data_IF_107398981734
#
_entry.id   IF_107398981734
#
_cell.length_a   1.000
_cell.length_b   1.000
_cell.length_c   1.000
_cell.angle_alpha   90.00
_cell.angle_beta   90.00
_cell.angle_gamma   90.00
#
_symmetry.space_group_name_H-M   'P 1'
#
loop_
_entity.id
_entity.type
_entity.pdbx_description
1 polymer ?
#
# COMPACT_ATOMS: atom_id res chain seq x y z
N UNK A 1 0.40 3.60 42.73
CA UNK A 1 0.93 2.82 41.42
C UNK A 1 1.21 3.40 39.80
N UNK A 2 2.82 3.23 39.80
CA UNK A 2 3.22 3.96 38.58
C UNK A 2 2.54 3.89 37.84
N UNK A 3 2.21 4.93 36.66
CA UNK A 3 1.28 5.04 35.68
C UNK A 3 1.48 3.84 34.75
N UNK A 4 0.41 3.72 34.07
CA UNK A 4 0.50 2.68 32.87
C UNK A 4 0.53 3.64 31.29
N UNK A 5 0.58 4.77 31.16
CA UNK A 5 1.25 5.28 30.40
C UNK A 5 2.13 6.50 30.33
N UNK A 6 3.53 6.42 30.60
CA UNK A 6 4.93 6.65 30.53
C UNK A 6 5.43 5.36 29.55
N UNK A 7 4.96 4.71 29.43
CA UNK A 7 5.76 3.58 27.89
C UNK A 7 6.42 4.37 26.81
N UNK A 8 7.39 4.79 26.45
CA UNK A 8 7.78 5.21 25.21
C UNK A 8 7.43 4.43 23.91
N UNK A 9 6.67 5.09 22.93
CA UNK A 9 6.52 3.62 21.84
C UNK A 9 7.50 2.30 21.68
N UNK A 10 8.90 3.19 21.87
CA UNK A 10 9.63 2.57 21.96
C UNK A 10 10.39 1.00 22.29
N UNK A 11 9.48 1.20 23.47
CA UNK A 11 9.71 0.20 24.81
C UNK A 11 8.52 -1.05 24.51
N UNK A 12 7.61 -0.27 23.55
CA UNK A 12 6.20 -1.24 23.49
C UNK A 12 6.61 -2.07 22.06
N UNK A 13 7.18 -1.34 21.35
CA UNK A 13 8.33 -1.58 19.57
C UNK A 13 9.57 -2.78 20.20
N UNK A 14 10.05 -2.62 21.33
CA UNK A 14 10.54 -3.28 21.37
C UNK A 14 10.34 -4.54 22.33
N UNK A 15 9.33 -4.26 23.21
CA UNK A 15 8.79 -5.73 23.46
C UNK A 15 7.82 -6.55 22.66
N UNK A 16 7.11 -5.89 21.29
CA UNK A 16 6.78 -6.53 20.33
C UNK A 16 7.78 -7.49 19.59
N UNK A 17 9.05 -7.01 19.12
CA UNK A 17 9.77 -7.29 18.89
C UNK A 17 10.49 -8.57 19.05
N UNK A 18 10.98 -8.60 21.09
CA UNK A 18 11.40 -9.69 21.61
C UNK A 18 10.56 -10.73 22.05
N UNK A 19 9.10 -10.24 21.57
CA UNK A 19 7.82 -11.34 21.99
C UNK A 19 8.31 -12.41 20.63
N UNK A 20 8.25 -11.46 19.30
CA UNK A 20 8.38 -12.37 18.33
C UNK A 20 9.53 -12.92 17.97
N UNK A 21 9.18 -14.57 17.75
CA UNK A 21 10.06 -15.53 17.42
C UNK A 21 10.89 -15.62 15.88
N UNK A 22 11.38 -14.27 15.82
CA UNK A 22 12.39 -14.11 14.49
C UNK A 22 12.73 -15.53 13.87
N UNK A 23 13.30 -16.23 14.41
CA UNK A 23 14.63 -17.11 14.43
C UNK A 23 14.03 -18.34 14.03
N UNK A 24 12.54 -19.23 14.87
CA UNK A 24 11.98 -20.36 14.01
C UNK A 24 10.70 -19.93 12.96
N UNK A 25 10.60 -18.60 13.44
CA UNK A 25 8.99 -18.37 12.20
C UNK A 25 9.34 -17.88 11.25
N UNK A 26 10.06 -18.53 10.03
CA UNK A 26 10.74 -17.93 8.92
C UNK A 26 9.39 -17.53 8.11
N UNK A 27 8.42 -17.48 8.10
CA UNK A 27 7.09 -17.49 7.76
C UNK A 27 6.95 -15.56 7.56
N UNK A 28 7.41 -15.80 8.69
CA UNK A 28 7.65 -13.82 8.50
C UNK A 28 8.50 -13.44 7.55
N UNK A 29 9.66 -13.76 7.25
CA UNK A 29 10.21 -12.90 6.44
C UNK A 29 9.83 -13.23 4.93
N UNK A 30 8.80 -14.35 4.85
CA UNK A 30 8.70 -14.31 3.52
C UNK A 30 7.18 -14.12 3.20
N UNK A 31 6.34 -12.96 4.54
CA UNK A 31 5.63 -12.17 4.29
C UNK A 31 6.10 -10.51 3.98
N UNK A 32 7.08 -10.29 4.70
CA UNK A 32 8.19 -8.86 4.43
C UNK A 32 8.91 -9.02 3.06
N UNK A 33 8.89 -9.98 2.67
CA UNK A 33 9.67 -10.61 1.16
C UNK A 33 8.72 -9.99 0.62
N UNK A 34 7.18 -10.60 0.57
CA UNK A 34 6.19 -10.18 -0.72
C UNK A 34 5.86 -8.95 -0.46
N UNK A 35 5.82 -7.93 0.94
CA UNK A 35 5.83 -6.34 1.11
C UNK A 35 6.79 -5.54 0.19
N UNK A 36 7.80 -5.92 0.20
CA UNK A 36 9.06 -5.78 -0.34
C UNK A 36 8.85 -6.11 -1.63
N UNK A 37 8.36 -6.88 -2.26
CA UNK A 37 7.88 -6.83 -3.88
C UNK A 37 7.09 -6.30 -4.28
N UNK A 38 5.80 -6.04 -3.28
CA UNK A 38 4.86 -5.40 -3.65
C UNK A 38 5.40 -3.88 -4.03
N UNK A 39 6.56 -3.16 -2.96
CA UNK A 39 7.08 -2.19 -2.69
C UNK A 39 7.37 -2.25 -4.39
N UNK A 40 8.23 -2.76 -4.58
CA UNK A 40 9.57 -2.84 -5.47
C UNK A 40 8.35 -2.38 -7.29
N UNK A 41 7.46 -3.43 -7.18
CA UNK A 41 6.76 -3.46 -7.89
C UNK A 41 5.96 -2.35 -8.37
N UNK A 42 5.68 -1.63 -7.22
CA UNK A 42 5.06 0.03 -7.26
C UNK A 42 6.05 0.92 -7.68
N UNK A 43 7.24 0.83 -7.39
CA UNK A 43 8.73 1.41 -7.74
C UNK A 43 8.70 1.40 -9.25
N UNK A 44 9.37 0.00 -9.85
CA UNK A 44 9.23 -0.17 -11.09
C UNK A 44 8.10 0.37 -12.23
N UNK A 45 6.93 0.39 -11.75
CA UNK A 45 5.72 0.14 -12.47
C UNK A 45 5.22 1.89 -12.41
N UNK A 46 5.82 3.03 -11.91
CA UNK A 46 5.33 4.33 -11.68
C UNK A 46 5.10 4.81 -12.01
N UNK A 47 5.54 5.08 -13.80
CA UNK A 47 4.79 5.09 -15.04
C UNK A 47 3.83 5.06 -15.65
N UNK A 48 2.71 3.72 -15.28
CA UNK A 48 2.38 3.40 -15.72
C UNK A 48 1.02 3.13 -14.64
N UNK A 49 -0.25 3.70 -15.17
CA UNK A 49 -1.07 3.98 -13.98
C UNK A 49 -2.04 2.44 -13.98
N UNK A 50 -2.23 1.95 -15.11
CA UNK A 50 -3.21 0.69 -15.19
C UNK A 50 -2.47 -0.62 -14.42
N UNK A 51 -0.84 -0.41 -14.62
CA UNK A 51 -0.20 -1.17 -13.71
C UNK A 51 -0.04 -0.95 -12.09
N UNK A 52 0.01 -0.13 -12.28
CA UNK A 52 -0.08 0.70 -10.50
C UNK A 52 -1.06 0.68 -9.82
N UNK A 53 -2.68 0.65 -10.64
CA UNK A 53 -3.72 0.50 -10.03
C UNK A 53 -3.96 -0.65 -9.57
N UNK A 54 -3.69 -1.97 -10.92
CA UNK A 54 -3.74 -3.16 -10.73
C UNK A 54 -2.86 -3.69 -9.60
N UNK A 55 -1.40 -3.27 -9.11
CA UNK A 55 -1.33 -3.84 -7.74
C UNK A 55 -2.07 -3.00 -6.70
N UNK A 56 -2.72 -1.58 -6.74
CA UNK A 56 -3.56 -1.11 -5.48
C UNK A 56 -4.70 -1.73 -5.18
N UNK A 57 -5.29 -2.73 -6.50
CA UNK A 57 -6.38 -3.18 -6.11
C UNK A 57 -6.51 -4.67 -5.49
N UNK A 58 -4.80 -5.15 -5.60
CA UNK A 58 -4.49 -6.47 -4.87
C UNK A 58 -3.94 -6.16 -3.64
N UNK A 59 -3.46 -5.15 -3.50
CA UNK A 59 -3.32 -4.80 -1.75
C UNK A 59 -4.45 -4.83 -1.19
N UNK A 60 -5.29 -3.88 -2.20
CA UNK A 60 -6.50 -3.43 -1.21
C UNK A 60 -7.64 -4.61 -0.72
N UNK A 61 -7.32 -5.39 -2.14
CA UNK A 61 -8.16 -6.68 -1.47
C UNK A 61 -7.14 -8.01 -0.48
N UNK A 62 -5.86 -7.56 -0.58
CA UNK A 62 -5.67 -7.96 0.97
C UNK A 62 -5.74 -7.78 2.12
N UNK A 63 -5.85 -6.18 2.28
CA UNK A 63 -6.11 -5.40 3.30
C UNK A 63 -7.65 -5.81 3.28
N UNK A 64 -8.76 -5.74 2.69
CA UNK A 64 -10.36 -6.24 2.93
C UNK A 64 -10.33 -7.83 3.96
N UNK A 65 -9.50 -9.02 3.41
CA UNK A 65 -9.42 -10.09 3.55
C UNK A 65 -8.51 -10.01 5.25
N UNK A 66 -7.99 -9.36 5.37
CA UNK A 66 -6.98 -9.29 6.12
C UNK A 66 -7.34 -9.98 7.50
N UNK A 67 -8.66 -9.35 7.70
CA UNK A 67 -8.85 -10.05 9.11
C UNK A 67 -9.54 -11.41 9.04
N UNK A 68 -10.35 -11.70 7.96
CA UNK A 68 -10.14 -13.23 7.28
C UNK A 68 -9.09 -14.18 7.52
N UNK A 69 -8.24 -13.39 6.95
CA UNK A 69 -6.58 -14.19 7.24
C UNK A 69 -6.07 -14.76 8.15
N UNK A 70 -6.47 -13.71 9.56
CA UNK A 70 -5.96 -13.62 10.72
C UNK A 70 -6.49 -14.96 11.05
N UNK A 71 -8.08 -14.84 10.96
CA UNK A 71 -8.91 -15.88 11.76
C UNK A 71 -8.27 -17.16 10.87
N UNK A 72 -8.56 -17.48 10.08
CA UNK A 72 -7.87 -18.66 8.99
C UNK A 72 -6.37 -18.91 9.77
N UNK A 73 -5.91 -17.97 10.18
CA UNK A 73 -3.95 -18.64 10.46
C UNK A 73 -3.92 -18.82 12.02
N UNK A 74 -5.16 -18.07 12.66
CA UNK A 74 -5.52 -18.38 14.06
C UNK A 74 -6.03 -19.79 14.27
N UNK A 75 -6.66 -20.36 13.47
CA UNK A 75 -7.07 -21.54 13.22
C UNK A 75 -5.89 -22.89 13.26
N UNK A 76 -4.91 -22.34 12.16
CA UNK A 76 -3.97 -23.02 11.77
C UNK A 76 -2.49 -23.03 12.06
N UNK A 77 -2.18 -22.05 13.09
CA UNK A 77 -0.93 -21.24 13.36
C UNK A 77 -0.35 -22.45 13.84
N UNK A 78 -0.77 -23.62 14.09
CA UNK A 78 0.46 -24.68 15.02
C UNK A 78 1.21 -25.52 13.48
N UNK A 79 0.72 -25.12 12.18
CA UNK A 79 1.45 -26.04 10.92
C UNK A 79 2.57 -25.03 10.27
N UNK A 80 2.67 -23.81 10.72
CA UNK A 80 3.47 -22.70 10.31
C UNK A 80 4.38 -21.71 11.69
N UNK A 81 3.75 -22.07 12.42
CA UNK A 81 4.33 -20.68 13.51
C UNK A 81 4.79 -21.71 15.01
N UNK A 82 5.53 -21.04 15.52
CA UNK A 82 5.90 -21.27 17.09
C UNK A 82 5.04 -21.54 18.20
N UNK A 83 4.37 -20.56 18.05
CA UNK A 83 3.31 -19.29 18.72
C UNK A 83 2.35 -19.26 18.11
N UNK A 84 1.38 -18.85 19.17
CA UNK A 84 -0.14 -18.04 18.38
C UNK A 84 -0.37 -16.56 18.48
N UNK A 85 0.15 -16.23 17.53
CA UNK A 85 0.63 -14.63 16.85
C UNK A 85 -1.10 -13.88 16.63
N UNK A 86 -1.68 -14.94 16.58
CA UNK A 86 -3.33 -14.61 15.72
C UNK A 86 -4.34 -14.04 16.56
N UNK A 87 -4.79 -13.15 16.88
CA UNK A 87 -5.93 -12.65 17.96
C UNK A 87 -7.17 -12.34 17.37
N UNK A 88 -8.22 -12.30 18.19
CA UNK A 88 -9.84 -11.62 17.76
C UNK A 88 -9.54 -10.55 16.73
N UNK A 89 -8.86 -9.75 17.36
CA UNK A 89 -8.96 -8.26 16.78
C UNK A 89 -8.22 -7.95 15.50
N UNK A 90 -6.78 -8.84 15.48
CA UNK A 90 -5.95 -9.35 14.44
C UNK A 90 -4.85 -8.28 15.13
N UNK A 91 -4.59 -7.61 16.04
CA UNK A 91 -3.44 -6.87 16.20
C UNK A 91 -2.19 -7.20 16.11
N UNK A 92 -1.88 -8.40 15.48
CA UNK A 92 -0.63 -8.59 15.25
C UNK A 92 -0.51 -8.59 13.56
N UNK A 93 -1.44 -9.32 13.00
CA UNK A 93 -1.41 -9.13 11.60
C UNK A 93 -1.83 -7.45 11.11
N UNK A 94 -2.23 -6.82 11.43
CA UNK A 94 -2.32 -5.09 11.59
C UNK A 94 -0.74 -4.45 11.70
N UNK A 95 -0.05 -5.14 12.69
CA UNK A 95 1.06 -4.22 12.49
C UNK A 95 2.27 -4.67 11.95
N UNK A 96 1.48 -6.26 11.34
CA UNK A 96 3.25 -7.17 10.46
C UNK A 96 2.41 -7.02 8.96
N UNK A 97 1.38 -7.01 8.47
CA UNK A 97 1.09 -6.89 7.30
C UNK A 97 0.23 -5.42 7.46
N UNK A 98 -0.51 -4.94 8.13
CA UNK A 98 -1.33 -3.92 7.80
C UNK A 98 -0.29 -2.57 7.45
N UNK A 99 0.08 -2.31 8.40
CA UNK A 99 0.94 -1.07 8.61
C UNK A 99 1.87 -0.92 6.95
N UNK A 100 2.19 -1.69 7.13
CA UNK A 100 3.69 -2.02 5.86
C UNK A 100 2.82 -1.63 4.34
N UNK A 101 1.96 -2.49 4.20
CA UNK A 101 0.86 -2.65 3.03
C UNK A 101 0.60 -0.82 2.61
N UNK A 102 -0.19 -0.37 4.00
CA UNK A 102 -0.92 1.01 3.96
C UNK A 102 -0.08 2.22 4.06
N UNK A 103 1.23 1.76 3.95
CA UNK A 103 1.91 2.37 3.46
C UNK A 103 2.68 2.38 1.73
N UNK A 104 2.26 1.47 1.78
CA UNK A 104 2.87 1.35 0.07
C UNK A 104 1.33 1.70 -0.97
N UNK A 105 0.20 1.25 -0.23
CA UNK A 105 -0.73 2.40 -0.79
C UNK A 105 -0.89 3.74 -0.80
N UNK A 106 -0.46 4.29 0.46
CA UNK A 106 -0.22 5.81 0.07
C UNK A 106 0.46 6.24 -0.79
N UNK A 107 1.61 5.66 -1.20
CA UNK A 107 2.75 5.54 -1.60
C UNK A 107 1.93 5.44 -3.10
N UNK A 108 1.23 4.57 -3.64
CA UNK A 108 0.47 4.37 -4.93
C UNK A 108 -0.27 5.61 -5.30
N UNK A 109 -1.39 6.01 -4.15
CA UNK A 109 -2.13 6.85 -4.58
C UNK A 109 -1.56 8.54 -4.44
N UNK A 110 0.02 8.75 -4.00
CA UNK A 110 0.58 9.62 -4.64
C UNK A 110 0.80 9.60 -5.69
N UNK A 111 1.34 8.36 -6.85
CA UNK A 111 1.50 8.48 -7.72
C UNK A 111 0.41 8.23 -9.12
N UNK A 112 -0.71 7.90 -8.56
CA UNK A 112 -1.82 8.17 -8.94
C UNK A 112 -2.20 9.54 -9.38
N UNK A 113 -1.91 10.18 -8.27
CA UNK A 113 -2.89 11.78 -8.38
C UNK A 113 -2.24 12.35 -8.92
N UNK A 114 -0.68 12.40 -8.89
CA UNK A 114 0.73 13.12 -10.00
C UNK A 114 -0.26 12.77 -11.14
N UNK A 115 -0.09 10.93 -11.70
CA UNK A 115 -0.72 11.11 -13.09
C UNK A 115 -1.70 11.61 -13.43
N UNK A 116 -2.96 11.20 -12.92
CA UNK A 116 -4.28 11.93 -13.04
C UNK A 116 -3.64 13.71 -13.12
N UNK A 117 -3.29 14.24 -12.45
CA UNK A 117 -3.21 15.97 -12.43
C UNK A 117 -2.67 15.98 -14.13
N UNK A 118 -1.92 15.01 -14.43
CA UNK A 118 -0.43 15.43 -15.44
C UNK A 118 -1.70 15.47 -16.73
N UNK A 119 -2.57 13.94 -16.71
CA UNK A 119 -3.38 13.97 -17.79
C UNK A 119 -4.88 14.86 -17.94
N UNK A 120 -4.87 15.43 -16.92
CA UNK A 120 -6.19 16.47 -17.07
C UNK A 120 -5.29 17.96 -17.75
N UNK A 121 -3.92 18.17 -16.76
CA UNK A 121 -3.47 19.39 -17.58
C UNK A 121 -2.94 19.27 -19.70
N UNK A 122 -2.99 17.90 -19.61
CA UNK A 122 -2.28 17.38 -20.91
C UNK A 122 -3.67 17.72 -21.73
N UNK A 123 -4.17 17.15 -21.43
CA UNK A 123 -5.99 17.18 -22.62
C UNK A 123 -6.34 18.84 -22.20
N UNK A 124 -6.38 19.26 -21.44
CA UNK A 124 -6.29 20.33 -21.36
C UNK A 124 -5.82 22.09 -22.21
N UNK A 125 -4.56 21.32 -22.08
CA UNK A 125 -3.40 22.12 -23.60
C UNK A 125 -3.86 21.39 -24.44
N UNK A 126 -4.47 20.40 -24.66
CA UNK A 126 -4.77 20.10 -26.55
C UNK A 126 -5.82 20.58 -26.49
N UNK A 127 -6.80 20.65 -26.00
CA UNK A 127 -8.24 21.51 -26.32
C UNK A 127 -7.99 22.80 -26.92
N UNK A 128 -7.09 23.65 -26.01
CA UNK A 128 -6.51 25.12 -26.35
C UNK A 128 -5.92 24.81 -27.73
N UNK A 129 -5.03 24.00 -27.81
CA UNK A 129 -4.16 24.19 -29.23
C UNK A 129 -5.11 23.89 -30.19
N UNK A 130 -6.25 23.26 -29.95
CA UNK A 130 -7.33 22.94 -31.11
C UNK A 130 -7.97 24.32 -31.23
N UNK A 131 -8.56 25.00 -30.75
CA UNK A 131 -9.41 26.09 -30.73
C UNK A 131 -8.68 27.51 -31.11
N UNK A 132 -7.15 27.47 -31.10
CA UNK A 132 -6.33 28.57 -31.53
C UNK A 132 -6.21 28.36 -32.86
N UNK A 133 -5.93 26.98 -33.09
CA UNK A 133 -5.76 26.74 -34.21
C UNK A 133 -7.04 26.73 -35.59
N UNK A 134 -8.07 26.25 -34.85
CA UNK A 134 -9.27 26.73 -35.35
C UNK A 134 -9.75 28.16 -35.57
N UNK A 135 -9.27 29.04 -34.55
CA UNK A 135 -9.78 30.44 -34.68
C UNK A 135 -8.79 30.96 -35.64
N UNK A 136 -7.45 30.60 -35.79
CA UNK A 136 -6.62 30.78 -37.26
C UNK A 136 -7.23 30.55 -38.45
N UNK A 137 -7.76 29.31 -38.83
CA UNK A 137 -8.47 28.75 -39.66
C UNK A 137 -9.72 30.04 -40.14
N UNK A 138 -10.26 30.25 -39.27
CA UNK A 138 -11.75 31.15 -39.45
C UNK A 138 -11.09 33.08 -40.04
N UNK A 139 -10.10 33.37 -39.27
CA UNK A 139 -9.13 34.34 -39.48
C UNK A 139 -9.10 35.04 -41.61
N UNK A 140 -8.55 33.28 -41.28
CA UNK A 140 -7.94 33.15 -42.48
C UNK A 140 -8.79 32.55 -43.90
N UNK A 141 -10.19 33.02 -43.49
CA UNK A 141 -11.01 32.86 -44.24
C UNK A 141 -11.84 34.16 -45.27
N UNK A 142 -11.84 34.62 -43.87
CA UNK A 142 -12.66 36.56 -43.70
C UNK A 142 -12.08 37.09 -44.65
N UNK A 143 -10.04 36.85 -44.64
CA UNK A 143 -9.01 37.71 -45.52
C UNK A 143 -9.25 37.05 -47.11
#
# INVERSE_FOLDING_TARGET
GKHAYTQSFWEDAQAFAHAVDWRNDRWLFGLFALEALSLLAVLLNRRSWERISAVFAVNAAVLFFAQRLNDLAARHWKAFSTQMYFDEHGAFAAVVLGVPLVLIQFLIVIFLLREAALMVIKVKRLELRKDFAKKKQEQKKDE
#
